data_IF_885066426939
#
_entry.id   IF_885066426939
#
_cell.length_a   1.000
_cell.length_b   1.000
_cell.length_c   1.000
_cell.angle_alpha   90.00
_cell.angle_beta   90.00
_cell.angle_gamma   90.00
#
_symmetry.space_group_name_H-M   'P 1'
#
loop_
_entity.id
_entity.type
_entity.pdbx_description
1 polymer ?
#
# COMPACT_ATOMS: atom_id res chain seq x y z
N UNK A 1 -1.51 -15.84 6.72
CA UNK A 1 -3.08 -16.15 6.74
C UNK A 1 -3.78 -15.32 5.08
N UNK A 2 -4.63 -16.78 4.98
CA UNK A 2 -5.24 -16.57 3.57
C UNK A 2 -6.37 -16.67 3.78
N UNK A 3 -6.78 -16.02 2.76
CA UNK A 3 -8.53 -15.46 2.38
C UNK A 3 -8.36 -16.20 1.06
N UNK A 4 -9.64 -17.38 1.04
CA UNK A 4 -8.99 -18.01 -0.23
C UNK A 4 -9.92 -17.06 -1.14
N UNK A 5 -10.04 -17.74 -2.56
CA UNK A 5 -11.51 -17.01 -3.09
C UNK A 5 -12.61 -17.85 -2.97
N UNK A 6 -13.65 -16.92 -3.33
CA UNK A 6 -15.11 -17.15 -2.94
C UNK A 6 -15.56 -16.88 -0.88
N UNK A 7 -14.06 -16.49 -0.14
CA UNK A 7 -14.45 -16.67 1.14
C UNK A 7 -14.15 -14.64 1.63
N UNK A 8 -14.41 -14.07 2.13
CA UNK A 8 -14.45 -12.73 2.97
C UNK A 8 -14.29 -12.72 4.09
N UNK A 9 -13.14 -11.89 4.85
CA UNK A 9 -12.69 -11.42 5.66
C UNK A 9 -13.08 -10.26 6.42
N UNK A 10 -13.82 -10.10 7.37
CA UNK A 10 -14.28 -8.77 7.96
C UNK A 10 -13.56 -8.68 9.29
N UNK A 11 -13.29 -7.35 9.25
CA UNK A 11 -12.70 -7.02 10.61
C UNK A 11 -12.94 -5.53 11.10
N UNK A 12 -13.99 -5.50 11.93
CA UNK A 12 -14.66 -4.62 12.81
C UNK A 12 -14.00 -3.62 13.46
N UNK A 13 -14.38 -2.23 13.15
CA UNK A 13 -13.69 -1.28 13.87
C UNK A 13 -13.25 -1.07 14.98
N UNK A 14 -11.74 -0.32 15.44
CA UNK A 14 -11.30 -1.06 16.59
C UNK A 14 -10.44 -2.63 16.86
N UNK A 15 -10.36 -3.18 16.10
CA UNK A 15 -9.33 -4.72 15.96
C UNK A 15 -8.44 -3.86 15.99
N UNK A 16 -7.22 -4.56 16.64
CA UNK A 16 -6.18 -4.97 16.37
C UNK A 16 -5.20 -6.49 16.15
N UNK A 17 -4.57 -6.45 15.14
CA UNK A 17 -3.82 -7.73 14.88
C UNK A 17 -2.70 -7.57 14.68
N UNK A 18 -1.75 -8.42 15.90
CA UNK A 18 -0.52 -8.23 16.14
C UNK A 18 0.47 -9.39 15.12
N UNK A 19 0.93 -9.15 14.73
CA UNK A 19 2.19 -10.17 13.86
C UNK A 19 3.54 -10.33 14.71
N UNK A 20 3.76 -11.71 14.76
CA UNK A 20 4.65 -12.26 15.32
C UNK A 20 5.86 -11.88 14.07
N UNK A 21 7.19 -11.48 14.09
CA UNK A 21 8.21 -11.31 13.00
C UNK A 21 8.35 -12.68 12.29
N UNK A 22 8.78 -12.41 11.16
CA UNK A 22 8.88 -13.57 10.38
C UNK A 22 8.55 -13.17 8.76
N UNK A 23 9.18 -13.61 8.17
CA UNK A 23 8.75 -13.10 6.38
C UNK A 23 8.10 -14.48 6.29
N UNK A 24 7.22 -15.37 6.92
CA UNK A 24 6.51 -15.91 6.73
C UNK A 24 4.76 -15.51 7.24
N UNK A 25 4.77 -14.28 7.98
CA UNK A 25 3.94 -13.32 8.33
C UNK A 25 3.04 -12.56 7.86
N UNK A 26 1.95 -12.72 6.72
CA UNK A 26 1.64 -11.63 6.75
C UNK A 26 0.32 -12.20 5.98
N UNK A 27 -0.74 -11.45 5.89
CA UNK A 27 -2.09 -11.48 5.34
C UNK A 27 -2.12 -11.39 4.14
N UNK A 28 -2.91 -12.08 3.24
CA UNK A 28 -3.17 -12.52 1.60
C UNK A 28 -4.42 -12.37 1.60
N UNK A 29 -5.14 -11.56 0.68
CA UNK A 29 -6.52 -11.96 0.39
C UNK A 29 -5.96 -12.25 -1.59
N UNK A 30 -6.40 -14.14 -1.10
CA UNK A 30 -6.17 -14.38 -2.86
C UNK A 30 -7.01 -14.09 -3.91
N UNK A 31 -7.08 -14.19 -4.84
CA UNK A 31 -7.51 -13.68 -6.39
C UNK A 31 -8.97 -14.36 -6.45
N UNK A 32 -10.06 -13.89 -6.22
CA UNK A 32 -10.88 -13.94 -5.58
C UNK A 32 -11.86 -13.76 -4.46
N UNK A 33 -10.68 -14.35 -3.42
CA UNK A 33 -10.83 -13.58 -2.07
C UNK A 33 -12.07 -12.14 -1.82
N UNK A 34 -11.87 -11.86 -0.38
CA UNK A 34 -12.75 -10.46 -0.47
C UNK A 34 -11.88 -9.99 1.34
N UNK A 35 -11.71 -8.66 1.60
CA UNK A 35 -11.42 -8.38 2.55
C UNK A 35 -12.58 -7.10 3.00
N UNK A 36 -13.03 -7.10 4.28
CA UNK A 36 -13.78 -5.96 4.45
C UNK A 36 -13.58 -5.27 6.01
N UNK A 37 -12.35 -4.65 5.70
CA UNK A 37 -11.89 -3.70 7.32
C UNK A 37 -12.95 -2.48 7.21
N UNK A 38 -13.80 -2.27 8.62
CA UNK A 38 -14.71 -1.90 8.85
C UNK A 38 -14.29 -0.80 9.90
N UNK A 39 -13.06 -0.07 9.69
CA UNK A 39 -12.21 1.45 10.50
C UNK A 39 -13.47 1.73 10.79
N UNK A 40 -13.10 2.84 11.65
CA UNK A 40 -13.54 4.44 11.57
C UNK A 40 -12.61 5.39 12.08
N UNK A 41 -12.56 6.40 12.16
CA UNK A 41 -11.70 7.67 12.61
C UNK A 41 -11.55 7.58 14.24
N UNK A 42 -12.55 7.49 14.85
CA UNK A 42 -12.52 7.28 16.37
C UNK A 42 -11.95 5.50 16.53
N UNK A 43 -11.98 4.43 16.04
CA UNK A 43 -11.57 3.20 16.14
C UNK A 43 -11.46 2.63 14.60
N UNK A 44 -9.98 2.99 14.64
CA UNK A 44 -9.28 2.34 13.26
C UNK A 44 -9.11 0.98 13.65
N UNK A 45 -9.15 0.17 12.44
CA UNK A 45 -7.81 -1.11 12.92
C UNK A 45 -6.68 -1.14 12.27
N UNK A 46 -5.85 -1.32 13.40
CA UNK A 46 -4.17 -1.39 13.75
C UNK A 46 -3.97 -3.08 13.41
N UNK A 47 -3.18 -3.28 12.22
CA UNK A 47 -2.24 -4.23 11.79
C UNK A 47 -0.60 -3.54 12.41
N UNK A 48 -0.28 -4.19 12.98
CA UNK A 48 1.36 -4.53 13.79
C UNK A 48 2.06 -5.30 14.12
N UNK A 49 3.33 -5.30 14.65
CA UNK A 49 3.97 -6.19 15.09
C UNK A 49 4.24 -6.30 16.72
N UNK A 50 4.58 -7.26 16.93
CA UNK A 50 4.87 -7.50 18.29
C UNK A 50 6.53 -6.90 19.31
N UNK A 51 7.21 -6.99 18.04
CA UNK A 51 8.40 -6.48 18.47
C UNK A 51 8.88 -4.78 18.30
N UNK A 52 7.53 -4.33 17.20
CA UNK A 52 7.57 -2.31 17.16
C UNK A 52 8.63 -2.60 16.52
N UNK A 53 9.39 -3.42 15.67
CA UNK A 53 10.42 -3.21 14.56
C UNK A 53 10.21 -3.06 13.12
N UNK A 54 10.67 -2.02 12.27
CA UNK A 54 10.60 -2.12 10.94
C UNK A 54 11.29 -3.64 10.44
N UNK A 55 10.30 -4.02 8.99
CA UNK A 55 10.70 -5.33 8.47
C UNK A 55 10.14 -6.55 9.30
N UNK A 56 9.09 -6.26 10.21
CA UNK A 56 9.11 -7.67 10.79
C UNK A 56 7.95 -8.43 10.70
N UNK A 57 7.19 -8.20 9.46
CA UNK A 57 6.15 -9.14 8.91
C UNK A 57 5.83 -8.66 7.39
N UNK A 58 4.94 -9.38 7.23
CA UNK A 58 4.86 -9.13 5.69
C UNK A 58 3.47 -8.32 5.29
N UNK A 59 3.00 -7.28 6.16
CA UNK A 59 1.82 -6.77 5.65
C UNK A 59 0.63 -7.28 5.02
N UNK A 60 -0.09 -6.45 4.48
CA UNK A 60 -0.94 -6.70 3.76
C UNK A 60 -0.93 -7.17 2.22
N UNK A 61 -1.44 -8.49 1.63
CA UNK A 61 -1.50 -7.97 0.76
C UNK A 61 -2.43 -8.79 -0.62
N UNK A 62 -3.16 -8.22 -1.32
CA UNK A 62 -4.11 -8.28 -2.28
C UNK A 62 -3.61 -8.55 -3.40
N UNK A 63 -4.12 -10.05 -3.96
CA UNK A 63 -4.67 -10.34 -5.26
C UNK A 63 -5.85 -10.11 -5.88
N UNK A 64 -5.90 -9.27 -6.79
CA UNK A 64 -6.82 -9.34 -7.91
C UNK A 64 -6.73 -9.77 -9.39
N UNK A 65 -8.27 -9.58 -10.07
CA UNK A 65 -8.13 -10.02 -11.35
C UNK A 65 -8.24 -9.03 -12.00
N UNK A 66 -7.85 -7.55 -12.08
CA UNK A 66 -7.92 -6.80 -13.33
C UNK A 66 -6.54 -7.03 -14.21
N UNK A 67 -6.11 -6.05 -15.22
CA UNK A 67 -5.12 -6.11 -16.12
C UNK A 67 -3.73 -5.72 -15.38
N UNK A 68 -3.16 -6.36 -16.09
CA UNK A 68 -1.24 -5.97 -15.80
C UNK A 68 -0.66 -6.52 -17.13
N UNK A 69 0.46 -6.07 -17.18
CA UNK A 69 1.26 -6.21 -18.28
C UNK A 69 2.11 -7.74 -17.68
N UNK A 70 2.06 -7.88 -16.95
CA UNK A 70 2.28 -9.62 -16.93
C UNK A 70 1.70 -10.73 -16.55
N UNK A 71 0.12 -10.29 -17.66
CA UNK A 71 -0.97 -11.08 -18.26
C UNK A 71 -1.61 -11.57 -17.11
N UNK A 72 -2.63 -12.64 -17.43
CA UNK A 72 -3.30 -13.61 -16.96
C UNK A 72 -2.70 -14.65 -16.12
N UNK A 73 -2.91 -14.96 -14.50
CA UNK A 73 -2.27 -15.79 -13.97
C UNK A 73 -0.91 -15.42 -13.23
N UNK A 74 -0.23 -14.58 -13.67
CA UNK A 74 0.92 -13.64 -13.42
C UNK A 74 1.60 -14.34 -11.65
N UNK A 75 2.69 -14.88 -11.55
CA UNK A 75 2.92 -15.09 -10.10
C UNK A 75 3.60 -13.70 -9.86
N UNK A 76 3.20 -13.55 -8.41
CA UNK A 76 3.72 -12.07 -7.12
C UNK A 76 5.58 -12.65 -6.94
N UNK A 77 6.17 -12.03 -6.62
CA UNK A 77 7.72 -11.81 -6.06
C UNK A 77 7.78 -12.43 -5.04
N UNK A 78 6.41 -12.42 -4.02
CA UNK A 78 6.12 -13.25 -2.65
C UNK A 78 5.40 -14.40 -2.60
N UNK A 79 5.55 -14.76 -1.80
CA UNK A 79 4.60 -16.28 -1.68
C UNK A 79 3.92 -17.05 -2.76
N UNK A 80 4.63 -17.06 -4.05
CA UNK A 80 3.76 -17.47 -5.27
C UNK A 80 2.39 -17.23 -5.65
N UNK A 81 2.06 -15.93 -5.02
CA UNK A 81 0.61 -15.43 -5.36
C UNK A 81 0.17 -15.12 -6.57
N UNK A 82 -0.68 -15.78 -7.40
CA UNK A 82 -1.34 -15.91 -8.26
C UNK A 82 -2.18 -14.77 -8.45
N UNK A 83 -2.09 -13.77 -9.53
CA UNK A 83 -2.63 -12.48 -9.69
C UNK A 83 -3.30 -11.99 -11.63
N UNK A 84 -3.47 -11.12 -11.45
CA UNK A 84 -3.82 -10.77 -12.69
C UNK A 84 -4.79 -11.48 -13.67
N UNK A 85 -5.79 -10.80 -14.47
CA UNK A 85 -6.72 -11.27 -15.38
C UNK A 85 -6.81 -9.94 -16.16
N UNK A 86 -8.24 -10.03 -16.32
CA UNK A 86 -8.86 -8.82 -17.32
C UNK A 86 -10.10 -8.22 -17.30
N UNK A 87 -10.45 -8.47 -16.04
CA UNK A 87 -11.75 -7.95 -15.15
C UNK A 87 -10.99 -6.41 -14.52
N UNK A 88 -10.61 -5.22 -15.11
CA UNK A 88 -10.24 -3.94 -14.68
C UNK A 88 -11.20 -3.07 -13.42
N UNK A 89 -12.92 -3.79 -13.16
CA UNK A 89 -13.90 -4.16 -12.02
C UNK A 89 -14.16 -4.36 -11.38
N UNK A 90 -12.67 -5.45 -10.84
CA UNK A 90 -13.12 -6.66 -10.30
C UNK A 90 -12.90 -6.17 -8.41
N UNK A 91 -13.26 -6.62 -8.11
CA UNK A 91 -13.57 -6.12 -6.17
C UNK A 91 -13.11 -7.07 -5.09
N UNK A 92 -12.06 -6.62 -4.70
CA UNK A 92 -11.41 -7.21 -3.40
C UNK A 92 -11.83 -7.24 -2.04
N UNK A 93 -12.71 -5.97 -2.08
CA UNK A 93 -13.57 -5.47 -1.11
C UNK A 93 -13.67 -4.25 -0.52
N UNK A 94 -13.59 -3.82 0.78
CA UNK A 94 -13.66 -2.56 1.21
C UNK A 94 -12.66 -2.39 2.24
N UNK A 95 -11.61 -1.19 2.26
CA UNK A 95 -11.01 -1.03 3.40
C UNK A 95 -10.88 0.69 3.94
N UNK A 96 -11.86 0.58 5.17
CA UNK A 96 -11.34 1.63 5.94
C UNK A 96 -10.72 1.87 6.72
N UNK A 97 -10.41 2.96 7.17
CA UNK A 97 -9.52 3.30 8.24
C UNK A 97 -8.69 2.31 9.24
N UNK A 98 -7.88 2.02 8.35
CA UNK A 98 -6.38 1.04 8.35
C UNK A 98 -5.09 1.43 8.45
N UNK A 99 -4.72 1.19 9.96
CA UNK A 99 -3.29 1.08 9.93
C UNK A 99 -2.39 0.03 9.70
N UNK A 100 -1.52 0.35 8.88
CA UNK A 100 -0.11 -1.35 8.67
C UNK A 100 0.90 -0.47 9.53
N UNK A 101 1.88 -1.19 10.31
CA UNK A 101 3.34 -0.90 10.70
C UNK A 101 3.87 -1.85 11.45
N UNK A 102 4.99 -1.65 10.97
CA UNK A 102 5.86 -2.65 11.15
C UNK A 102 6.57 -3.50 10.10
N UNK A 103 5.55 -3.25 9.27
CA UNK A 103 5.98 -4.06 7.59
C UNK A 103 7.14 -4.14 7.17
N UNK A 104 7.33 -4.87 5.64
CA UNK A 104 8.47 -5.13 4.84
C UNK A 104 9.34 -6.01 4.80
N UNK A 105 9.38 -7.06 5.66
CA UNK A 105 9.80 -8.03 5.77
C UNK A 105 10.38 -8.48 4.61
N UNK A 106 11.58 -8.46 4.90
CA UNK A 106 13.02 -9.19 3.42
C UNK A 106 12.95 -10.27 3.70
N UNK A 107 12.27 -11.17 2.23
CA UNK A 107 12.41 -12.89 1.85
C UNK A 107 13.99 -13.22 1.55
N UNK A 108 14.28 -12.03 0.40
CA UNK A 108 16.17 -12.21 0.11
C UNK A 108 16.30 -11.25 -0.41
N UNK A 109 17.65 -10.57 -1.22
CA UNK A 109 17.85 -9.56 -1.91
C UNK A 109 16.76 -9.04 -2.78
N UNK A 110 15.83 -9.59 -3.43
CA UNK A 110 15.16 -9.52 -4.81
C UNK A 110 13.90 -9.19 -4.75
N UNK A 111 13.02 -9.65 -3.14
CA UNK A 111 11.91 -9.89 -2.77
C UNK A 111 11.73 -9.37 -1.58
N UNK A 112 11.07 -8.45 -1.17
CA UNK A 112 10.51 -7.65 -0.35
C UNK A 112 8.77 -7.85 -0.51
N UNK A 113 8.56 -7.42 1.38
CA UNK A 113 7.15 -6.97 1.60
C UNK A 113 6.97 -5.91 1.58
N UNK A 114 6.00 -5.54 1.76
CA UNK A 114 5.39 -3.76 1.34
C UNK A 114 4.66 -3.45 2.33
N UNK A 115 3.68 -2.60 3.05
CA UNK A 115 2.75 -2.50 3.92
C UNK A 115 1.72 -2.75 3.40
N UNK A 116 1.42 -2.05 1.72
CA UNK A 116 -0.04 -2.73 1.72
C UNK A 116 0.52 -3.12 -0.17
N UNK A 117 0.23 -4.27 -0.54
CA UNK A 117 0.66 -4.95 -1.40
C UNK A 117 -0.72 -4.95 -2.30
N UNK A 118 -0.72 -4.47 -3.55
CA UNK A 118 -1.95 -4.40 -4.56
C UNK A 118 -1.73 -5.48 -5.85
N UNK A 119 -1.46 -6.54 -5.97
CA UNK A 119 -1.70 -7.06 -7.43
C UNK A 119 -2.84 -7.02 -8.17
N UNK A 120 -2.85 -6.39 -9.22
CA UNK A 120 -4.03 -6.24 -10.52
C UNK A 120 -5.33 -5.97 -9.53
N UNK A 121 -5.56 -5.11 -8.90
CA UNK A 121 -6.72 -5.31 -7.68
C UNK A 121 -7.27 -4.35 -8.73
N UNK A 122 -8.44 -4.03 -9.22
CA UNK A 122 -9.56 -3.84 -9.99
C UNK A 122 -10.11 -2.56 -8.88
N UNK A 123 -10.72 -1.64 -10.31
CA UNK A 123 -11.53 -0.09 -9.75
C UNK A 123 -13.06 -0.55 -8.84
N UNK A 124 -13.42 -1.99 -8.58
CA UNK A 124 -14.45 -2.51 -7.96
C UNK A 124 -14.07 -2.26 -6.46
N UNK A 125 -12.87 -2.18 -6.03
CA UNK A 125 -12.35 -2.21 -4.68
C UNK A 125 -11.68 -1.00 -3.98
N UNK A 126 -12.54 -0.88 -2.71
CA UNK A 126 -12.58 0.32 -1.65
C UNK A 126 -11.55 0.41 -1.22
N UNK A 127 -10.62 1.37 -1.23
CA UNK A 127 -9.76 1.66 -0.52
C UNK A 127 -9.15 3.50 0.23
N UNK A 128 -9.86 3.18 1.29
CA UNK A 128 -10.12 4.88 1.67
C UNK A 128 -9.30 4.68 3.51
N UNK A 129 -8.88 5.89 3.61
CA UNK A 129 -8.30 6.14 4.90
C UNK A 129 -7.20 5.19 5.63
N UNK A 130 -6.09 5.22 4.65
CA UNK A 130 -5.34 4.68 5.06
C UNK A 130 -3.88 5.14 5.45
N UNK A 131 -3.43 4.34 6.19
CA UNK A 131 -2.00 4.78 7.41
C UNK A 131 -1.13 3.10 6.93
N UNK A 132 0.52 3.81 6.29
CA UNK A 132 1.35 2.65 6.58
C UNK A 132 2.66 3.61 6.78
N UNK A 133 3.21 2.89 7.90
CA UNK A 133 4.08 3.88 9.15
C UNK A 133 5.06 2.66 9.11
N UNK A 134 6.34 3.47 9.43
CA UNK A 134 7.87 2.73 9.57
C UNK A 134 8.00 0.91 8.97
N UNK A 135 7.79 1.05 7.94
CA UNK A 135 8.69 -0.14 7.17
C UNK A 135 9.63 -0.39 6.81
N UNK A 136 10.13 -1.20 5.97
CA UNK A 136 11.54 -1.38 5.44
C UNK A 136 11.62 -1.81 4.14
N UNK A 137 10.62 -1.53 3.81
CA UNK A 137 10.21 -1.28 2.29
C UNK A 137 8.80 -0.18 2.12
N UNK A 138 8.41 -0.42 0.38
CA UNK A 138 7.20 0.35 0.44
C UNK A 138 6.49 0.42 1.35
N UNK A 139 5.17 1.85 1.33
CA UNK A 139 4.30 1.92 2.21
C UNK A 139 2.93 1.55 1.31
N UNK A 140 3.43 1.87 0.30
CA UNK A 140 2.09 0.65 -0.92
C UNK A 140 2.82 0.64 -2.21
N UNK A 141 2.68 -0.14 -2.36
CA UNK A 141 2.89 -0.78 -4.00
C UNK A 141 1.69 -1.39 -4.78
N UNK A 142 1.97 -0.78 -6.08
CA UNK A 142 0.36 -1.28 -7.11
C UNK A 142 1.17 -2.12 -8.45
N UNK A 143 1.13 -2.98 -8.19
CA UNK A 143 1.52 -3.96 -9.26
C UNK A 143 0.10 -4.30 -10.75
N UNK A 144 -0.01 -3.09 -11.38
CA UNK A 144 -0.93 -3.02 -12.37
C UNK A 144 -2.33 -3.35 -11.74
N UNK A 145 -3.96 -3.43 -12.23
CA UNK A 145 -4.83 -3.23 -11.97
C UNK A 145 -4.94 -1.75 -12.20
N UNK A 146 -6.01 -1.76 -11.62
CA UNK A 146 -7.05 -0.14 -11.74
C UNK A 146 -7.90 0.83 -10.22
N UNK A 147 -7.11 -0.12 -9.42
CA UNK A 147 -8.07 0.44 -7.69
C UNK A 147 -7.25 1.48 -7.60
N UNK A 148 -8.23 2.15 -6.65
CA UNK A 148 -7.79 3.72 -6.30
C UNK A 148 -7.77 3.69 -4.86
N UNK A 149 -7.16 4.84 -4.26
CA UNK A 149 -7.09 4.94 -2.94
C UNK A 149 -7.42 6.41 -2.63
N UNK A 150 -7.92 6.79 -1.44
CA UNK A 150 -8.41 7.78 -0.95
C UNK A 150 -7.68 7.87 0.50
N UNK A 151 -7.14 9.56 0.73
CA UNK A 151 -6.97 9.94 2.29
C UNK A 151 -5.75 8.91 2.38
N UNK A 152 -4.55 8.70 1.99
CA UNK A 152 -3.52 7.86 2.03
C UNK A 152 -2.07 8.39 3.17
N UNK A 153 -2.01 8.23 4.30
CA UNK A 153 -0.82 8.42 5.24
C UNK A 153 -0.03 7.82 4.76
N UNK A 154 1.88 8.00 4.68
CA UNK A 154 2.98 7.79 5.04
C UNK A 154 3.70 7.92 5.35
N UNK A 155 4.43 7.29 6.56
CA UNK A 155 5.44 7.97 7.56
C UNK A 155 6.45 6.81 7.72
N UNK A 156 8.02 7.64 6.99
CA UNK A 156 9.23 6.88 7.53
C UNK A 156 8.81 5.05 6.99
N UNK A 157 8.86 5.15 5.59
CA UNK A 157 8.89 3.38 4.97
C UNK A 157 10.24 3.90 4.19
N UNK A 158 10.70 2.65 4.45
CA UNK A 158 12.73 3.03 4.32
C UNK A 158 12.94 2.85 2.57
N UNK A 159 11.91 2.41 1.57
CA UNK A 159 11.73 2.15 0.50
C UNK A 159 11.38 3.77 -0.39
N UNK A 160 9.86 2.83 -0.91
CA UNK A 160 9.49 4.32 -1.34
C UNK A 160 7.97 3.97 -0.96
N UNK A 161 7.80 5.48 0.00
CA UNK A 161 6.23 5.90 0.34
C UNK A 161 5.40 5.25 -0.53
N UNK A 162 5.12 5.95 -1.98
CA UNK A 162 4.35 5.05 -3.14
C UNK A 162 4.94 4.33 -4.26
N UNK A 163 4.78 3.39 -4.65
CA UNK A 163 5.45 2.76 -5.41
C UNK A 163 4.43 2.28 -6.75
N UNK A 164 4.58 2.00 -7.80
CA UNK A 164 3.80 1.56 -8.87
C UNK A 164 4.39 1.00 -9.89
N UNK A 165 4.09 -0.36 -10.48
CA UNK A 165 4.62 -0.90 -11.70
C UNK A 165 3.68 -1.37 -12.35
N UNK A 166 3.95 -2.05 -13.69
CA UNK A 166 3.14 -3.38 -14.83
C UNK A 166 2.04 -2.68 -15.08
N UNK A 167 1.53 -0.93 -15.39
CA UNK A 167 0.68 -0.74 -16.04
C UNK A 167 -0.48 -0.29 -15.20
N UNK A 168 -0.08 -0.45 -13.64
CA UNK A 168 -1.15 0.56 -12.86
C UNK A 168 -1.48 2.32 -12.95
N UNK A 169 -3.14 2.32 -13.29
CA UNK A 169 -3.95 3.38 -13.76
C UNK A 169 -4.85 3.58 -13.43
N UNK A 170 -4.95 3.63 -11.79
CA UNK A 170 -5.63 4.33 -10.79
C UNK A 170 -5.41 5.77 -10.15
N UNK A 171 -6.52 6.12 -9.42
CA UNK A 171 -5.79 7.65 -9.25
C UNK A 171 -5.57 7.05 -7.85
N UNK A 172 -4.68 8.28 -6.89
CA UNK A 172 -4.54 8.17 -5.52
C UNK A 172 -5.27 9.77 -5.33
N UNK A 173 -5.55 10.20 -3.85
CA UNK A 173 -6.40 11.43 -3.76
C UNK A 173 -6.33 11.40 -2.40
N UNK A 174 -5.55 12.78 -2.24
CA UNK A 174 -5.27 13.24 -0.63
C UNK A 174 -3.98 12.26 -0.06
N UNK A 175 -2.82 12.19 -0.40
CA UNK A 175 -1.94 11.25 -0.26
C UNK A 175 -0.87 12.74 0.68
N UNK A 176 -0.68 12.06 1.80
CA UNK A 176 0.32 12.90 2.88
C UNK A 176 1.83 11.87 2.77
N UNK A 177 3.02 12.53 2.81
CA UNK A 177 4.24 11.65 2.77
C UNK A 177 4.91 12.64 4.05
N UNK A 178 5.62 11.71 5.24
CA UNK A 178 6.48 12.26 6.21
C UNK A 178 7.80 11.58 5.99
N UNK A 179 8.63 12.04 5.84
CA UNK A 179 9.54 11.54 5.97
C UNK A 179 10.57 12.32 7.25
N UNK A 180 11.00 11.63 8.58
CA UNK A 180 11.59 12.27 9.33
C UNK A 180 12.91 11.01 9.83
N UNK A 181 12.74 10.45 9.47
CA UNK A 181 13.98 9.38 9.68
C UNK A 181 14.46 9.38 8.46
N UNK A 182 15.98 9.29 8.17
CA UNK A 182 16.86 8.80 7.08
C UNK A 182 16.58 7.25 6.22
N UNK A 183 16.87 6.90 5.08
CA UNK A 183 16.84 5.62 4.80
C UNK A 183 15.53 4.93 3.95
N UNK A 184 14.97 6.08 3.76
CA UNK A 184 13.90 6.06 2.53
C UNK A 184 14.57 6.16 1.24
N UNK A 185 13.82 5.73 0.21
CA UNK A 185 14.56 6.24 -1.40
C UNK A 185 13.63 7.35 -1.69
N UNK A 186 12.39 7.14 -2.48
CA UNK A 186 11.25 8.05 -2.57
C UNK A 186 9.99 8.60 -1.66
N UNK A 187 9.44 9.52 -2.11
CA UNK A 187 8.32 9.55 -1.83
C UNK A 187 6.73 9.25 -2.49
N UNK A 188 7.31 9.04 -3.98
CA UNK A 188 6.50 8.43 -4.87
C UNK A 188 8.09 7.71 -6.32
N UNK A 189 7.56 6.53 -6.15
CA UNK A 189 8.39 5.65 -7.58
C UNK A 189 7.32 5.36 -8.72
N UNK A 190 7.61 5.34 -9.39
CA UNK A 190 6.66 4.59 -10.79
C UNK A 190 8.02 3.53 -12.06
N UNK A 191 7.87 2.84 -11.96
CA UNK A 191 8.28 1.96 -13.12
C UNK A 191 7.83 1.25 -14.42
N UNK A 192 8.64 1.21 -15.38
CA UNK A 192 7.88 0.00 -16.31
C UNK A 192 6.83 1.26 -17.16
N UNK A 193 5.99 0.28 -17.78
CA UNK A 193 4.89 1.19 -19.17
C UNK A 193 4.43 2.55 -18.44
N UNK A 194 4.35 3.18 -19.11
CA UNK A 194 3.84 4.74 -18.25
C UNK A 194 1.95 4.65 -18.90
N UNK A 195 1.15 3.76 -18.07
CA UNK A 195 -0.03 3.60 -17.97
C UNK A 195 -1.12 4.91 -17.37
N UNK A 196 -0.32 6.05 -17.03
CA UNK A 196 -0.78 6.85 -16.58
C UNK A 196 -1.37 6.93 -15.75
N UNK A 197 -1.27 6.71 -13.93
CA UNK A 197 -2.34 7.61 -12.92
C UNK A 197 -1.84 8.11 -12.89
N UNK A 198 -3.03 8.58 -11.98
CA UNK A 198 -3.43 10.03 -11.63
C UNK A 198 -3.10 10.18 -9.99
N UNK A 199 -2.54 10.95 -9.64
CA UNK A 199 -2.22 11.75 -8.38
C UNK A 199 -2.96 13.05 -8.06
N UNK A 200 -4.21 13.10 -7.25
CA UNK A 200 -4.56 13.93 -7.03
C UNK A 200 -4.42 14.74 -5.26
N UNK A 201 -3.98 15.83 -5.20
CA UNK A 201 -3.75 16.70 -4.05
C UNK A 201 -2.31 15.41 -2.96
N UNK A 202 -1.19 15.47 -3.48
CA UNK A 202 -0.15 14.82 -3.28
C UNK A 202 0.95 15.82 -2.56
N UNK A 203 0.97 15.31 -1.09
CA UNK A 203 1.83 16.63 -0.14
C UNK A 203 3.23 15.64 0.21
N UNK A 204 3.87 15.98 0.04
CA UNK A 204 4.94 15.56 0.62
C UNK A 204 6.48 16.15 1.41
N UNK A 205 6.81 15.95 2.80
CA UNK A 205 7.21 16.75 3.36
C UNK A 205 8.59 15.38 4.17
N UNK A 206 9.87 15.74 3.88
CA UNK A 206 11.02 15.64 4.56
C UNK A 206 11.63 16.47 5.31
N UNK A 207 12.28 15.94 6.52
CA UNK A 207 13.25 17.05 7.20
C UNK A 207 14.82 15.90 7.02
N UNK A 208 14.89 15.60 6.14
CA UNK A 208 16.29 14.42 6.32
C UNK A 208 16.57 14.76 4.89
N UNK A 209 16.05 15.52 4.22
CA UNK A 209 16.56 15.36 2.52
C UNK A 209 15.94 14.27 2.02
N UNK A 210 16.94 14.20 0.64
CA UNK A 210 16.42 12.62 -0.53
C UNK A 210 15.79 13.74 -1.57
N UNK A 211 15.48 12.65 -2.23
CA UNK A 211 14.45 12.51 -3.16
C UNK A 211 13.09 12.75 -2.97
N UNK A 212 12.35 13.07 -3.52
CA UNK A 212 10.43 13.04 -3.58
C UNK A 212 10.27 12.36 -4.61
N UNK A 213 10.34 12.64 -5.81
CA UNK A 213 9.89 11.71 -6.97
C UNK A 213 11.01 11.42 -7.95
N UNK A 214 10.41 9.80 -8.20
CA UNK A 214 11.62 9.13 -8.99
C UNK A 214 10.70 8.50 -10.27
N UNK A 215 11.22 8.36 -11.46
CA UNK A 215 10.31 7.45 -12.87
C UNK A 215 12.20 7.21 -13.08
N UNK A 216 11.13 5.65 -13.84
CA UNK A 216 12.39 4.63 -13.94
C UNK A 216 11.54 4.06 -15.15
N UNK A 217 12.75 3.80 -16.29
CA UNK A 217 12.24 3.76 -17.73
C UNK A 217 11.61 4.81 -18.51
N UNK A 218 9.72 4.23 -18.75
CA UNK A 218 9.03 4.77 -19.75
C UNK A 218 7.42 5.18 -18.69
N UNK A 219 7.92 5.20 -17.44
CA UNK A 219 7.14 5.52 -16.42
C UNK A 219 6.27 6.97 -16.58
N UNK A 220 5.51 7.65 -15.75
CA UNK A 220 4.94 8.64 -15.82
C UNK A 220 3.78 8.60 -14.77
N UNK A 221 3.64 10.00 -14.67
CA UNK A 221 1.60 9.78 -13.77
C UNK A 221 1.48 11.71 -13.92
N UNK A 222 0.31 11.52 -14.02
CA UNK A 222 -0.87 13.11 -13.64
C UNK A 222 -0.74 13.44 -12.74
N UNK A 223 -0.24 14.62 -12.41
CA UNK A 223 -0.41 14.93 -10.87
C UNK A 223 -0.98 16.33 -11.10
N UNK A 224 -1.85 16.51 -9.65
CA UNK A 224 -2.37 17.53 -9.84
C UNK A 224 -2.61 17.94 -8.24
N UNK A 225 -2.21 19.27 -8.00
CA UNK A 225 -1.93 19.83 -6.66
C UNK A 225 -0.57 19.02 -5.62
N UNK A 226 0.61 19.29 -6.42
CA UNK A 226 1.52 18.80 -5.89
C UNK A 226 2.25 19.69 -4.95
N UNK A 227 2.80 19.39 -3.73
CA UNK A 227 3.65 20.20 -2.77
C UNK A 227 4.42 19.35 -2.32
N UNK A 228 5.76 19.74 -2.21
CA UNK A 228 6.71 19.71 -1.46
C UNK A 228 7.99 20.27 -0.70
N UNK A 229 8.03 19.70 -0.25
CA UNK A 229 8.91 20.15 1.57
C UNK A 229 9.96 20.06 1.78
N UNK A 230 11.63 20.13 1.72
CA UNK A 230 12.40 20.17 2.28
C UNK A 230 13.58 18.45 1.29
N UNK A 231 12.95 18.12 0.50
CA UNK A 231 13.74 17.47 -0.29
C UNK A 231 14.42 17.78 -1.09
N UNK A 232 16.21 17.47 -1.23
CA UNK A 232 16.88 17.93 -2.31
C UNK A 232 16.94 17.67 -3.84
N UNK A 233 15.96 16.41 -4.14
CA UNK A 233 15.79 16.60 -5.61
C UNK A 233 14.37 15.82 -5.58
N UNK A 234 14.02 17.21 -6.52
CA UNK A 234 12.27 16.95 -6.62
C UNK A 234 11.99 15.71 -7.62
N UNK A 235 12.59 15.54 -8.89
CA UNK A 235 12.14 14.91 -9.86
C UNK A 235 13.65 14.19 -10.43
N UNK A 236 13.68 12.66 -10.00
CA UNK A 236 15.03 12.25 -10.29
C UNK A 236 14.18 11.33 -11.71
N UNK A 237 14.98 11.32 -12.80
CA UNK A 237 14.53 10.82 -14.48
C UNK A 237 15.38 9.10 -14.31
N UNK A 238 15.49 8.27 -14.29
CA UNK A 238 16.42 6.77 -14.16
C UNK A 238 16.16 6.52 -15.57
N UNK A 239 17.01 5.82 -16.48
CA UNK A 239 16.85 5.26 -17.35
C UNK A 239 16.49 6.24 -19.06
N UNK A 240 16.73 7.48 -18.30
CA UNK A 240 16.49 8.32 -19.40
C UNK A 240 15.11 8.53 -20.39
N UNK A 241 14.16 8.35 -19.14
CA UNK A 241 12.50 8.22 -19.89
C UNK A 241 12.31 9.52 -20.38
N UNK A 242 11.12 9.99 -20.73
CA UNK A 242 10.85 10.98 -21.30
C UNK A 242 10.13 12.09 -20.20
N UNK A 243 10.18 13.30 -19.86
CA UNK A 243 9.75 13.89 -18.72
C UNK A 243 8.22 14.28 -19.65
N UNK A 244 7.65 14.45 -21.28
CA UNK A 244 6.32 14.37 -20.90
C UNK A 244 5.48 13.22 -20.98
N UNK A 245 5.98 12.33 -20.16
CA UNK A 245 5.15 11.48 -19.94
C UNK A 245 4.55 11.91 -18.45
N UNK A 246 5.03 12.82 -17.46
CA UNK A 246 4.83 13.06 -16.15
C UNK A 246 4.47 14.29 -16.52
N UNK A 247 3.08 14.73 -16.35
CA UNK A 247 1.99 15.68 -15.71
C UNK A 247 1.73 16.59 -14.71
N UNK A 248 2.46 17.24 -14.46
CA UNK A 248 2.07 18.31 -13.25
C UNK A 248 1.07 19.76 -13.16
N UNK A 249 -0.03 19.65 -12.93
CA UNK A 249 -0.41 20.85 -13.06
C UNK A 249 -1.29 20.94 -14.65
N UNK A 250 -1.17 19.89 -15.40
CA UNK A 250 -1.49 19.32 -17.18
C UNK A 250 -0.28 20.52 -17.77
N UNK A 251 1.12 20.75 -17.00
CA UNK A 251 2.23 20.75 -17.89
C UNK A 251 3.44 19.60 -17.93
N UNK A 252 4.45 19.61 -18.60
CA UNK A 252 5.34 18.73 -18.87
C UNK A 252 5.85 18.94 -17.15
N UNK A 253 6.80 17.82 -16.17
CA UNK A 253 7.54 18.16 -15.34
C UNK A 253 9.04 18.52 -15.49
N UNK A 254 8.84 19.62 -14.63
CA UNK A 254 10.17 20.52 -14.76
C UNK A 254 10.98 19.54 -13.30
N UNK A 255 12.47 19.11 -13.53
CA UNK A 255 13.30 19.08 -12.71
C UNK A 255 14.11 20.03 -12.07
N UNK A 256 13.93 21.31 -12.81
CA UNK A 256 14.11 22.44 -12.21
C UNK A 256 13.70 22.89 -11.14
N UNK A 257 12.31 22.78 -11.12
CA UNK A 257 11.32 23.65 -10.48
C UNK A 257 11.07 22.85 -8.96
N UNK A 258 11.24 23.48 -7.76
CA UNK A 258 11.23 22.66 -6.71
C UNK A 258 9.88 22.26 -6.19
N UNK A 259 8.51 22.68 -6.68
CA UNK A 259 7.09 22.44 -6.14
C UNK A 259 6.51 22.93 -4.76
N UNK A 260 7.36 23.69 -4.41
CA UNK A 260 7.49 24.27 -2.81
C UNK A 260 6.45 24.87 -3.34
N UNK A 261 4.80 24.18 -2.57
CA UNK A 261 3.43 25.18 -1.99
C UNK A 261 2.86 25.10 -0.68
N UNK A 262 1.96 25.70 -0.45
CA UNK A 262 1.53 25.30 0.84
C UNK A 262 0.75 23.80 0.19
N UNK A 263 0.28 23.32 1.28
CA UNK A 263 0.30 21.80 1.85
C UNK A 263 -1.00 21.38 0.73
N UNK A 264 -0.98 20.97 0.15
CA UNK A 264 -2.00 20.70 -0.74
C UNK A 264 -3.27 19.53 -0.29
N UNK A 265 -2.70 18.95 1.20
CA UNK A 265 -3.60 18.20 1.95
C UNK A 265 -3.06 18.51 3.57
N UNK A 266 -4.25 19.18 3.68
CA UNK A 266 -4.37 19.04 5.47
C UNK A 266 -4.25 17.77 5.99
N UNK A 267 -2.91 17.73 6.91
CA UNK A 267 -2.38 16.24 7.80
C UNK A 267 -3.14 16.35 9.28
N UNK A 268 -4.38 17.32 9.52
CA UNK A 268 -5.10 16.99 10.16
C UNK A 268 -6.21 16.06 10.19
N UNK A 269 -6.52 16.01 8.35
CA UNK A 269 -7.53 14.46 8.11
C UNK A 269 -7.01 13.27 8.62
N UNK A 270 -5.88 13.55 8.95
CA UNK A 270 -5.28 12.18 9.32
C UNK A 270 -5.18 12.03 10.75
N UNK A 271 -5.60 12.87 11.51
CA UNK A 271 -5.73 12.42 13.13
C UNK A 271 -5.92 11.27 13.68
N UNK A 272 -6.34 10.85 13.07
CA UNK A 272 -6.94 9.59 13.58
C UNK A 272 -6.14 7.98 13.86
N UNK A 273 -4.79 8.58 13.03
CA UNK A 273 -3.77 7.62 13.01
C UNK A 273 -3.02 7.85 14.20
N UNK A 274 -3.47 8.30 15.30
CA UNK A 274 -2.97 8.35 16.13
C UNK A 274 -4.07 7.86 17.78
N UNK A 275 -4.94 7.62 17.41
CA UNK A 275 -6.14 6.96 18.00
C UNK A 275 -6.10 5.65 17.95
N UNK A 276 -5.53 5.10 19.41
CA UNK A 276 -5.09 3.57 20.12
C UNK A 276 -6.56 3.14 21.34
N UNK A 277 -6.99 2.33 20.99
CA UNK A 277 -7.75 1.87 22.19
C UNK A 277 -7.64 0.04 22.56
N UNK A 278 -6.90 -0.27 23.44
CA UNK A 278 -6.18 -1.40 23.80
C UNK A 278 -7.47 -2.14 24.25
N UNK A 279 -7.17 -3.63 23.97
CA UNK A 279 -8.25 -4.70 23.86
C UNK A 279 -8.25 -6.44 23.66
N UNK A 280 -8.94 -6.84 24.31
CA UNK A 280 -8.88 -8.43 24.77
C UNK A 280 -8.06 -9.06 23.19
N UNK A 281 -7.25 -10.35 23.64
CA UNK A 281 -6.30 -10.89 22.90
C UNK A 281 -6.66 -11.86 22.94
N UNK A 282 -6.51 -12.66 20.81
CA UNK A 282 -6.94 -13.88 20.36
C UNK A 282 -6.04 -14.25 19.56
N UNK A 283 -5.77 -15.60 19.09
CA UNK A 283 -5.23 -16.13 18.34
C UNK A 283 -6.04 -15.92 16.92
N UNK A 284 -4.77 -15.64 15.24
CA UNK A 284 -5.56 -15.75 14.08
C UNK A 284 -4.40 -16.10 13.20
N UNK A 285 -4.49 -17.55 13.29
CA UNK A 285 -3.83 -18.60 12.26
C UNK A 285 -4.78 -19.40 10.98
N UNK A 286 -3.67 -20.24 10.46
CA UNK A 286 -4.48 -20.44 9.04
C UNK A 286 -4.99 -19.77 8.11
N UNK A 287 -6.02 -20.05 7.53
CA UNK A 287 -6.58 -19.59 6.05
C UNK A 287 -7.82 -19.71 6.26
N UNK A 288 -8.83 -19.28 5.75
CA UNK A 288 -10.39 -19.48 5.84
C UNK A 288 -10.44 -19.40 4.15
N UNK A 289 -11.54 -20.84 4.25
CA UNK A 289 -12.50 -20.94 3.00
C UNK A 289 -13.84 -20.52 2.88
N UNK A 290 -14.39 -20.18 3.70
CA UNK A 290 -15.57 -19.91 4.24
C UNK A 290 -15.70 -18.17 4.91
N UNK A 291 -16.63 -17.07 5.09
CA UNK A 291 -17.16 -15.62 5.38
C UNK A 291 -16.22 -16.39 7.14
N UNK A 292 -15.63 -15.27 7.58
CA UNK A 292 -15.50 -15.14 8.60
C UNK A 292 -15.40 -13.36 8.84
N UNK A 293 -16.15 -13.11 10.25
CA UNK A 293 -16.43 -12.17 11.02
C UNK A 293 -15.18 -11.95 12.21
N UNK A 294 -14.29 -11.17 12.39
CA UNK A 294 -13.37 -10.84 13.77
C UNK A 294 -14.14 -10.04 14.65
N UNK A 295 -14.60 -10.22 15.86
CA UNK A 295 -14.66 -9.48 17.15
C UNK A 295 -14.25 -8.43 17.32
N UNK A 296 -14.83 -7.35 17.36
CA UNK A 296 -14.61 -5.70 17.63
C UNK A 296 -13.91 -5.96 19.22
N UNK A 297 -13.12 -5.19 18.85
CA UNK A 297 -12.31 -5.08 20.80
C UNK A 297 -11.36 -6.27 20.86
N UNK A 298 -10.82 -6.90 19.85
CA UNK A 298 -10.29 -7.87 20.29
C UNK A 298 -8.99 -7.40 19.71
N UNK A 299 -7.45 -7.74 20.25
CA UNK A 299 -6.59 -7.99 20.00
C UNK A 299 -6.25 -9.47 18.87
N UNK A 300 -6.01 -9.54 18.03
CA UNK A 300 -5.22 -10.77 17.26
C UNK A 300 -4.39 -11.21 16.82
N UNK A 301 -3.37 -12.03 17.41
CA UNK A 301 -1.95 -12.07 16.95
C UNK A 301 -2.05 -13.49 16.22
N UNK A 302 -1.57 -13.23 15.05
CA UNK A 302 -0.87 -13.50 14.01
C UNK A 302 0.35 -14.58 14.40
N UNK A 303 -0.02 -15.74 14.23
CA UNK A 303 1.00 -16.69 14.90
C UNK A 303 1.56 -17.40 14.23
N UNK A 304 1.28 -17.68 12.56
CA UNK A 304 1.82 -18.93 11.30
C UNK A 304 1.13 -18.58 9.87
N UNK A 305 2.43 -19.27 9.07
CA UNK A 305 1.53 -19.25 7.78
C UNK A 305 0.79 -20.75 7.74
N UNK A 306 -0.25 -20.77 7.02
CA UNK A 306 -0.90 -22.19 7.01
C UNK A 306 -1.72 -22.04 5.59
N UNK A 307 -1.38 -23.05 4.90
CA UNK A 307 -1.86 -23.19 3.44
C UNK A 307 -3.26 -23.81 3.30
N UNK A 308 -4.33 -23.60 2.54
CA UNK A 308 -5.79 -24.37 2.18
C UNK A 308 -5.56 -24.75 1.32
N UNK A 309 -5.74 -26.09 1.21
CA UNK A 309 -5.98 -27.38 -0.12
C UNK A 309 -7.23 -26.64 -1.51
N UNK A 310 -6.92 -26.45 -2.46
CA UNK A 310 -8.38 -26.44 -3.01
C UNK A 310 -8.99 -27.46 -2.56
N UNK A 311 -10.52 -27.26 -2.57
CA UNK A 311 -11.23 -28.69 -2.87
C UNK A 311 -12.23 -29.14 -1.48
N UNK A 312 -12.81 -28.37 -1.07
CA UNK A 312 -14.21 -29.28 -0.32
C UNK A 312 -15.38 -28.29 -0.54
#
# INVERSE_FOLDING_TARGET
>A
FSVESGATLTIPAGTKIVSQAGTDKYIVVQKGGMIDIQGTASAPVTMTSSNESPGDWGGLVIAGNATTTEGVDATAEVGGIKYGGSVDTDNSGSIEYLIINYAGAQINAESQYNGLTLYAVGSGTTIENVAMLNGTDDGVEFFGGTVSVTNMYLENNEDDAVDWTEGWNGTITNTYVLHSAEGFSTAAEGDGINNNPTFTNFTAVSSVGGTALQFKKESGATITGLSLAGYETTIDMKDNGPLSNIKIDGVDADPTNTYISAPSVDIAIFAWVNSNTEVTTSILSGSISSDLTLDAAVTYYLSSTFSVNSGA
#
